data_IF_739001390402
#
_entry.id   IF_739001390402
#
_cell.length_a   1.000
_cell.length_b   1.000
_cell.length_c   1.000
_cell.angle_alpha   90.00
_cell.angle_beta   90.00
_cell.angle_gamma   90.00
#
_symmetry.space_group_name_H-M   'P 1'
#
loop_
_entity.id
_entity.type
_entity.pdbx_description
1 polymer ?
#
# COMPACT_ATOMS: atom_id res chain seq x y z
N UNK A 1 4.62 -0.72 -5.12
CA UNK A 1 4.22 -1.46 -3.71
C UNK A 1 5.03 -1.16 -2.04
N UNK A 2 6.38 -1.66 -2.31
CA UNK A 2 6.80 -1.68 -0.96
C UNK A 2 7.20 -0.34 -0.22
N UNK A 3 7.12 0.70 -1.14
CA UNK A 3 7.62 2.12 -0.92
C UNK A 3 6.09 2.97 -0.08
N UNK A 4 5.10 2.41 -0.74
CA UNK A 4 3.63 2.70 -0.36
C UNK A 4 3.14 2.36 0.70
N UNK A 5 3.76 1.22 0.79
CA UNK A 5 2.58 0.26 1.85
C UNK A 5 3.88 0.54 3.41
N UNK A 6 5.05 0.92 3.42
CA UNK A 6 6.15 1.38 4.20
C UNK A 6 6.04 2.94 4.76
N UNK A 7 5.64 3.55 4.03
CA UNK A 7 5.13 4.67 3.71
C UNK A 7 3.88 5.04 5.04
N UNK A 8 2.34 4.12 4.49
CA UNK A 8 1.52 3.90 5.60
C UNK A 8 1.54 3.66 6.84
N UNK A 9 2.55 2.39 6.72
CA UNK A 9 3.01 2.18 8.07
C UNK A 9 3.19 2.87 9.11
N UNK A 10 4.28 3.64 8.31
CA UNK A 10 4.99 4.61 9.30
C UNK A 10 3.92 5.52 9.94
N UNK A 11 3.11 5.87 8.48
CA UNK A 11 1.78 7.54 9.29
C UNK A 11 1.05 6.52 10.14
N UNK A 12 0.47 5.14 9.81
CA UNK A 12 -0.06 4.89 10.54
C UNK A 12 0.26 4.83 12.39
N UNK A 13 1.11 4.12 12.62
CA UNK A 13 1.35 4.29 14.21
C UNK A 13 2.06 5.68 14.50
N UNK A 14 2.23 7.05 13.66
CA UNK A 14 2.64 8.24 13.97
C UNK A 14 1.46 8.87 14.50
N UNK A 15 0.20 8.02 13.74
CA UNK A 15 -0.99 8.65 14.25
C UNK A 15 -1.66 8.21 16.06
N UNK A 16 -0.59 7.37 16.15
CA UNK A 16 -0.88 6.64 17.77
C UNK A 16 -1.37 5.44 17.89
N UNK A 17 -1.68 4.60 16.48
CA UNK A 17 -1.50 3.02 16.22
C UNK A 17 -0.74 2.34 16.40
N UNK A 18 -0.54 1.13 16.72
CA UNK A 18 0.16 0.13 17.09
C UNK A 18 0.65 -0.03 16.06
N UNK A 19 2.32 -0.05 15.57
CA UNK A 19 3.01 -0.38 14.50
C UNK A 19 2.47 -2.05 13.67
N UNK A 20 1.65 -2.02 12.72
CA UNK A 20 0.98 -2.89 12.37
C UNK A 20 2.24 -3.13 10.53
N UNK A 21 2.57 -4.07 10.74
CA UNK A 21 3.11 -4.88 9.10
C UNK A 21 1.53 -5.02 8.20
N UNK A 22 1.91 -4.29 6.84
CA UNK A 22 0.41 -4.49 5.80
C UNK A 22 1.10 -4.71 4.61
N UNK A 23 0.05 -5.39 3.53
CA UNK A 23 0.20 -5.88 2.77
C UNK A 23 0.62 -5.53 1.18
N UNK A 24 1.70 -5.69 1.23
CA UNK A 24 2.36 -5.14 -0.38
C UNK A 24 1.78 -6.41 -1.12
N UNK A 25 1.52 -7.94 -1.27
CA UNK A 25 0.99 -8.15 -2.13
C UNK A 25 -1.21 -7.74 -2.51
N UNK A 26 -1.46 -7.34 -1.91
CA UNK A 26 -2.78 -6.27 -2.11
C UNK A 26 -2.50 -5.64 -3.35
N UNK A 27 -1.60 -4.51 -3.23
CA UNK A 27 -0.96 -3.76 -3.92
C UNK A 27 -0.80 -4.92 -5.71
N UNK A 28 0.28 -5.66 -5.07
CA UNK A 28 0.90 -6.62 -6.44
C UNK A 28 -0.12 -6.94 -7.23
N UNK A 29 -0.98 -7.42 -6.48
CA UNK A 29 -2.30 -8.29 -7.56
C UNK A 29 -3.53 -7.61 -7.54
N UNK A 30 -3.60 -6.69 -6.92
CA UNK A 30 -5.24 -5.89 -6.67
C UNK A 30 -5.16 -4.00 -7.79
N UNK A 31 -4.06 -3.84 -7.52
CA UNK A 31 -3.93 -2.86 -8.06
C UNK A 31 -4.00 -2.81 -9.71
N UNK A 32 -5.22 -1.98 -10.18
CA UNK A 32 -5.00 -2.00 -11.65
C UNK A 32 -4.31 -1.36 -12.25
N UNK A 33 -3.94 0.02 -11.53
CA UNK A 33 -3.70 1.11 -12.21
C UNK A 33 -2.16 0.65 -12.66
N UNK A 34 -1.68 0.21 -11.68
CA UNK A 34 -0.04 -0.11 -11.92
C UNK A 34 0.55 -1.84 -12.34
N UNK A 35 1.77 -2.13 -12.70
CA UNK A 35 2.17 -2.76 -13.65
C UNK A 35 2.43 -4.22 -12.75
N UNK A 36 2.13 -4.16 -11.17
CA UNK A 36 2.67 -5.32 -10.35
C UNK A 36 3.89 -5.41 -10.79
N UNK A 37 4.33 -6.50 -10.40
CA UNK A 37 5.93 -6.98 -10.59
C UNK A 37 6.67 -6.55 -11.87
N UNK A 38 6.04 -5.42 -12.62
CA UNK A 38 6.28 -5.03 -14.24
C UNK A 38 7.05 -3.06 -12.94
N UNK A 39 5.98 -3.23 -12.37
CA UNK A 39 6.64 -1.75 -11.63
C UNK A 39 5.20 -1.19 -11.52
N UNK A 40 5.43 0.01 -10.72
CA UNK A 40 4.47 1.26 -10.36
C UNK A 40 4.87 2.81 -10.27
N UNK A 41 3.42 2.99 -9.58
CA UNK A 41 4.35 4.64 -8.63
C UNK A 41 3.64 4.55 -7.49
N UNK A 42 3.91 5.57 -6.53
CA UNK A 42 3.14 5.27 -5.14
C UNK A 42 1.95 6.18 -4.95
N UNK A 43 1.69 7.05 -5.99
CA UNK A 43 0.44 8.41 -6.18
C UNK A 43 -0.45 7.05 -7.01
N UNK A 44 -0.06 6.27 -7.75
CA UNK A 44 -1.38 5.59 -8.69
C UNK A 44 -1.41 4.49 -7.30
N UNK A 45 -0.42 3.76 -6.44
CA UNK A 45 -1.54 2.89 -5.02
C UNK A 45 -2.11 3.72 -4.10
N UNK A 46 -1.63 4.74 -3.44
CA UNK A 46 -2.18 5.83 -2.63
C UNK A 46 -3.65 5.73 -3.26
N UNK A 47 -3.94 6.54 -4.66
CA UNK A 47 -4.63 6.61 -5.04
C UNK A 47 -6.01 5.59 -5.36
N UNK A 48 -5.82 4.20 -5.88
CA UNK A 48 -6.07 3.36 -6.15
C UNK A 48 -6.78 2.61 -4.70
N UNK A 49 -5.65 2.54 -3.54
CA UNK A 49 -6.15 2.26 -1.93
C UNK A 49 -7.44 3.12 -1.60
N UNK A 50 -7.73 4.78 -1.90
CA UNK A 50 -8.12 5.14 -1.55
C UNK A 50 -9.97 5.52 -2.66
N UNK A 51 -9.53 5.21 -3.51
CA UNK A 51 -10.60 5.26 -4.58
C UNK A 51 -11.16 3.98 -4.86
N UNK A 52 -10.50 3.20 -4.91
CA UNK A 52 -10.66 1.52 -5.13
C UNK A 52 -11.03 0.65 -4.09
N UNK A 53 -10.04 0.86 -3.11
CA UNK A 53 -10.36 -0.12 -1.63
C UNK A 53 -10.78 0.60 -0.73
N UNK A 54 -11.70 1.45 -0.93
CA UNK A 54 -12.11 2.33 0.03
C UNK A 54 -11.31 2.56 1.38
N UNK A 55 -10.16 3.21 0.59
CA UNK A 55 -9.14 3.33 2.23
C UNK A 55 -8.35 2.38 2.62
N UNK A 56 -8.63 1.06 2.82
CA UNK A 56 -8.64 -0.10 3.37
C UNK A 56 -7.25 -0.22 3.28
N UNK A 57 -6.17 -0.78 3.83
CA UNK A 57 -4.93 -1.53 3.90
C UNK A 57 -4.83 -2.89 4.63
N UNK A 58 -4.76 -4.03 3.58
CA UNK A 58 -4.65 -5.14 4.64
C UNK A 58 -3.63 -5.76 5.14
N UNK A 59 -3.73 -6.26 6.41
CA UNK A 59 -2.68 -6.78 6.86
C UNK A 59 -1.29 -7.97 6.39
N UNK A 60 -0.03 -7.98 6.50
CA UNK A 60 0.71 -8.82 5.89
C UNK A 60 0.76 -10.32 6.02
N UNK A 61 -0.13 -10.13 7.56
CA UNK A 61 -0.82 -11.81 8.38
C UNK A 61 -1.47 -12.26 7.27
N UNK A 62 -2.89 -11.39 7.00
CA UNK A 62 -3.83 -12.22 6.34
C UNK A 62 -3.77 -12.17 4.98
N UNK A 63 -2.79 -10.96 4.20
CA UNK A 63 -2.79 -11.11 2.48
C UNK A 63 -1.02 -11.29 2.01
N UNK A 64 -0.40 -12.67 2.89
CA UNK A 64 1.05 -12.15 2.87
C UNK A 64 1.76 -12.03 1.42
N UNK A 65 2.99 -11.41 1.02
CA UNK A 65 3.98 -11.42 -0.01
C UNK A 65 3.95 -12.82 -0.23
N UNK A 66 3.65 -12.82 -2.12
CA UNK A 66 3.98 -13.95 -2.74
C UNK A 66 4.84 -14.02 -3.95
N UNK A 67 5.16 -12.74 -4.21
CA UNK A 67 5.13 -12.63 -5.45
C UNK A 67 7.00 -12.48 -5.87
N UNK A 68 7.88 -13.03 -4.73
CA UNK A 68 9.00 -12.95 -4.77
C UNK A 68 9.81 -13.33 -6.20
N UNK A 69 9.35 -14.12 -6.89
CA UNK A 69 9.97 -14.75 -7.96
C UNK A 69 9.24 -14.45 -9.25
N UNK A 70 8.69 -13.19 -9.28
CA UNK A 70 7.97 -12.22 -10.35
C UNK A 70 6.08 -12.71 -10.77
N UNK A 71 5.91 -13.84 -10.01
CA UNK A 71 4.71 -14.55 -10.15
C UNK A 71 3.80 -13.45 -9.42
N UNK A 72 2.26 -12.75 -10.32
CA UNK A 72 1.25 -11.88 -9.81
C UNK A 72 0.28 -13.03 -9.64
N UNK A 73 0.12 -13.44 -8.56
CA UNK A 73 -1.59 -13.94 -8.25
C UNK A 73 -2.83 -13.20 -8.68
N UNK A 74 -3.49 -13.88 -8.58
CA UNK A 74 -5.15 -13.16 -8.52
C UNK A 74 -4.90 -12.35 -7.97
N UNK A 75 -6.10 -11.12 -7.89
CA UNK A 75 -6.69 -10.28 -6.78
C UNK A 75 -7.55 -11.31 -5.90
N UNK A 76 -7.37 -11.51 -4.41
CA UNK A 76 -8.41 -11.43 -3.85
C UNK A 76 -9.03 -10.65 -3.08
N UNK A 77 -9.78 -9.95 -3.23
CA UNK A 77 -10.45 -8.27 -2.65
C UNK A 77 -11.19 -8.50 -1.26
N UNK A 78 -10.92 -9.95 -0.63
CA UNK A 78 -12.11 -9.99 -0.10
C UNK A 78 -11.37 -11.21 1.38
N UNK A 79 -11.99 -11.09 2.61
CA UNK A 79 -11.19 -12.13 3.68
C UNK A 79 -10.21 -11.65 4.21
N UNK A 80 -9.80 -10.45 3.96
CA UNK A 80 -8.38 -10.05 4.43
C UNK A 80 -9.13 -8.78 5.60
N UNK A 81 -7.72 -9.24 7.03
CA UNK A 81 -8.13 -8.51 7.95
C UNK A 81 -7.52 -6.85 7.42
N UNK A 82 -7.83 -5.67 8.05
CA UNK A 82 -7.84 -4.73 7.76
C UNK A 82 -7.11 -3.85 8.39
N UNK A 83 -5.34 -3.72 8.43
CA UNK A 83 -4.18 -2.96 9.08
C UNK A 83 -4.52 -1.82 8.97
N UNK A 84 -4.88 -0.79 8.39
CA UNK A 84 -4.79 0.51 8.22
C UNK A 84 -5.76 1.34 7.12
N UNK A 85 -6.18 2.67 7.57
CA UNK A 85 -7.02 3.27 7.13
C UNK A 85 -6.99 4.13 6.43
N UNK A 86 -6.25 4.72 5.14
CA UNK A 86 -5.73 6.07 4.38
C UNK A 86 -7.09 6.99 3.86
N UNK A 87 -7.28 8.11 3.95
CA UNK A 87 -8.02 8.86 3.01
C UNK A 87 -7.76 9.52 2.13
N UNK A 88 -6.50 9.71 1.74
CA UNK A 88 -5.13 10.20 0.69
C UNK A 88 -4.32 10.43 0.66
N UNK A 89 -3.77 10.86 -0.31
CA UNK A 89 -1.79 11.08 0.17
C UNK A 89 -1.67 12.51 -0.23
N UNK A 90 -0.28 13.08 0.16
CA UNK A 90 -0.18 14.50 -0.57
C UNK A 90 1.37 14.54 -1.42
N UNK A 91 1.46 15.08 -1.88
CA UNK A 91 3.04 15.49 -3.01
C UNK A 91 3.64 16.53 -1.94
N UNK A 92 5.14 15.90 -1.87
CA UNK A 92 5.50 17.22 -1.11
C UNK A 92 6.73 17.50 -2.20
N UNK A 93 6.88 19.57 -1.99
CA UNK A 93 7.62 20.05 -2.88
C UNK A 93 8.57 19.23 -3.46
N UNK A 94 9.91 19.28 -4.35
CA UNK A 94 10.79 18.90 -4.85
C UNK A 94 11.88 20.06 -4.27
N UNK A 95 11.97 20.25 -3.28
CA UNK A 95 12.78 20.93 -2.09
C UNK A 95 13.13 20.27 -0.78
N UNK A 96 14.58 19.69 -0.78
CA UNK A 96 15.13 19.06 -0.11
C UNK A 96 15.01 19.25 1.43
N UNK A 97 14.54 20.98 1.70
CA UNK A 97 14.71 21.30 3.10
C UNK A 97 13.16 21.49 3.71
N UNK A 98 12.33 21.24 2.40
CA UNK A 98 10.97 21.07 2.73
C UNK A 98 10.19 19.53 3.30
N UNK A 99 11.11 18.41 2.69
CA UNK A 99 11.19 17.51 3.17
C UNK A 99 11.50 16.91 4.32
N UNK A 100 13.10 17.50 4.49
CA UNK A 100 13.55 17.03 6.18
C UNK A 100 12.69 17.70 7.30
#
# INVERSE_FOLDING_TARGET
SFSAIGNIEGQWAAAGNPLTSLSEQMLVSCDAKDGGCGGGLMDNAFEWIVKENSGKVYTEESYPYVSEYGSVPFCIPYGHDVGAVITGHVDIPHDEAAIA
#
